data_IF_445604830600
#
_entry.id   IF_445604830600
#
_cell.length_a   1.000
_cell.length_b   1.000
_cell.length_c   1.000
_cell.angle_alpha   90.00
_cell.angle_beta   90.00
_cell.angle_gamma   90.00
#
_symmetry.space_group_name_H-M   'P 1'
#
loop_
_entity.id
_entity.type
_entity.pdbx_description
1 polymer ?
#
# COMPACT_ATOMS: atom_id res chain seq x y z
N UNK A 1 -7.83 18.71 17.30
CA UNK A 1 -7.43 18.75 15.29
C UNK A 1 -6.58 19.69 14.93
N UNK A 2 -5.29 20.56 14.96
CA UNK A 2 -5.20 21.55 14.23
C UNK A 2 -5.87 21.77 12.81
N UNK A 3 -6.31 22.24 12.37
CA UNK A 3 -6.72 22.85 11.04
C UNK A 3 -5.21 22.75 9.88
N UNK A 4 -4.83 21.54 9.44
CA UNK A 4 -4.03 21.98 8.18
C UNK A 4 -4.27 23.52 7.43
N UNK A 5 -4.10 24.35 7.10
CA UNK A 5 -4.08 25.41 6.32
C UNK A 5 -3.82 25.34 5.25
N UNK A 6 -4.52 25.20 3.84
CA UNK A 6 -3.87 24.69 2.68
C UNK A 6 -3.12 25.90 2.01
N UNK A 7 -2.35 25.58 1.25
CA UNK A 7 -1.55 26.54 0.62
C UNK A 7 -1.50 26.65 -0.61
N UNK A 8 -1.77 27.52 -1.69
CA UNK A 8 -1.78 27.46 -3.00
C UNK A 8 0.09 26.81 -3.60
N UNK A 9 0.03 26.30 -4.46
CA UNK A 9 1.46 26.22 -5.04
C UNK A 9 1.34 26.80 -6.59
N UNK A 10 2.53 27.12 -6.50
CA UNK A 10 2.95 27.19 -7.91
C UNK A 10 3.74 26.33 -8.73
N UNK A 11 4.12 26.46 -9.75
CA UNK A 11 4.97 24.98 -10.67
C UNK A 11 6.01 26.21 -11.49
N UNK A 12 7.08 25.41 -11.93
CA UNK A 12 7.93 25.64 -12.79
C UNK A 12 8.49 24.46 -13.37
N UNK A 13 8.43 23.97 -14.43
CA UNK A 13 9.36 22.52 -15.12
C UNK A 13 9.52 23.06 -15.96
N UNK A 14 10.94 22.42 -16.39
CA UNK A 14 11.66 21.82 -17.37
C UNK A 14 12.12 20.59 -17.48
N UNK A 15 12.70 19.74 -18.42
CA UNK A 15 12.64 18.84 -18.67
C UNK A 15 13.46 17.62 -17.55
N UNK A 16 14.47 18.30 -17.06
CA UNK A 16 14.63 17.48 -16.20
C UNK A 16 14.19 17.86 -14.29
N UNK A 17 13.58 18.70 -14.44
CA UNK A 17 13.03 19.22 -12.74
C UNK A 17 12.25 19.95 -12.35
N UNK A 18 11.32 20.06 -11.78
CA UNK A 18 10.54 20.77 -11.28
C UNK A 18 10.22 21.47 -10.20
N UNK A 19 10.17 22.78 -10.34
CA UNK A 19 10.09 23.62 -9.04
C UNK A 19 8.76 23.69 -8.28
N UNK A 20 8.26 23.60 -6.97
CA UNK A 20 6.94 23.82 -6.36
C UNK A 20 7.02 24.57 -5.49
N UNK A 21 6.28 26.23 -5.18
CA UNK A 21 6.54 26.87 -4.41
C UNK A 21 5.30 27.65 -3.93
N UNK A 22 4.76 27.78 -2.71
CA UNK A 22 3.81 28.47 -2.05
C UNK A 22 3.93 30.28 -1.75
N UNK A 23 5.21 30.84 -2.27
CA UNK A 23 5.47 32.17 -1.59
C UNK A 23 6.21 32.00 -0.78
N UNK A 24 6.39 30.86 0.23
CA UNK A 24 6.70 30.59 1.33
C UNK A 24 8.00 29.97 1.20
N UNK A 25 7.88 28.76 1.10
CA UNK A 25 8.63 27.38 0.03
C UNK A 25 8.61 27.46 -0.71
N UNK A 26 9.86 27.07 -1.17
CA UNK A 26 10.58 26.59 -2.75
C UNK A 26 11.30 25.88 -2.74
N UNK A 27 10.49 24.62 -3.15
CA UNK A 27 11.35 23.32 -3.18
C UNK A 27 11.87 22.43 -4.99
N UNK A 28 12.89 22.20 -5.29
CA UNK A 28 12.98 21.93 -6.80
C UNK A 28 13.16 20.03 -6.57
N UNK A 29 12.97 19.22 -7.44
CA UNK A 29 12.60 17.77 -7.70
C UNK A 29 13.22 17.96 -8.70
N UNK A 30 13.96 16.46 -8.85
CA UNK A 30 14.08 15.95 -10.40
C UNK A 30 13.22 15.00 -10.80
N UNK A 31 13.11 15.17 -12.31
CA UNK A 31 11.95 14.43 -12.92
C UNK A 31 12.07 13.02 -13.03
N UNK A 32 11.18 12.41 -13.13
CA UNK A 32 11.84 10.88 -13.67
C UNK A 32 10.75 10.97 -15.01
N UNK A 33 10.87 9.80 -15.72
CA UNK A 33 9.65 9.38 -16.40
C UNK A 33 9.20 7.96 -16.37
N UNK A 34 7.67 7.63 -16.32
CA UNK A 34 7.33 6.43 -16.33
C UNK A 34 7.21 5.89 -17.91
N UNK A 35 7.79 5.11 -17.97
CA UNK A 35 7.49 4.38 -19.48
C UNK A 35 6.33 3.78 -19.60
N UNK A 36 5.67 3.46 -18.86
CA UNK A 36 4.07 2.28 -19.03
C UNK A 36 3.02 3.99 -19.00
N UNK A 37 3.14 4.70 -18.52
CA UNK A 37 2.05 5.91 -18.37
C UNK A 37 2.63 6.80 -19.88
N UNK A 38 3.68 6.94 -19.78
CA UNK A 38 4.20 8.10 -21.10
C UNK A 38 4.41 9.32 -20.29
N UNK A 39 4.41 9.39 -19.04
CA UNK A 39 4.72 10.61 -17.91
C UNK A 39 5.67 11.39 -16.94
N UNK A 40 5.85 12.55 -17.00
CA UNK A 40 6.52 12.51 -16.11
C UNK A 40 5.90 12.41 -14.91
N UNK A 41 7.03 12.09 -13.52
CA UNK A 41 6.28 11.86 -11.93
C UNK A 41 7.82 12.60 -11.05
N UNK A 42 7.36 13.40 -10.38
CA UNK A 42 8.50 12.91 -8.95
C UNK A 42 8.73 12.31 -7.53
N UNK A 43 9.45 12.49 -6.84
CA UNK A 43 9.48 12.05 -5.92
C UNK A 43 10.30 13.18 -4.92
N UNK A 44 9.29 13.20 -3.70
CA UNK A 44 9.75 14.30 -2.70
C UNK A 44 9.02 13.99 -1.48
N UNK A 45 9.70 14.42 -0.42
CA UNK A 45 9.01 15.28 0.77
C UNK A 45 8.71 16.05 1.10
N UNK A 46 7.41 16.51 1.00
CA UNK A 46 6.46 17.75 0.64
C UNK A 46 5.76 18.50 1.92
N UNK A 47 5.58 19.67 2.06
CA UNK A 47 4.98 19.68 3.18
C UNK A 47 2.95 19.63 2.71
N UNK A 48 2.73 18.74 4.02
CA UNK A 48 1.15 18.36 4.04
C UNK A 48 0.24 19.84 3.56
N UNK A 49 0.63 20.61 4.20
CA UNK A 49 -0.06 22.24 3.37
C UNK A 49 -0.41 22.55 2.20
N UNK A 50 0.25 21.29 0.93
CA UNK A 50 0.52 21.60 0.01
C UNK A 50 -0.55 20.69 -1.03
N UNK A 51 -0.98 19.59 -0.28
CA UNK A 51 -1.82 18.44 0.04
C UNK A 51 -3.10 18.75 -0.35
N UNK A 52 -4.32 18.22 -1.44
CA UNK A 52 -5.35 18.59 -1.23
C UNK A 52 -6.03 17.17 -1.86
N UNK A 53 -7.36 16.57 -1.17
CA UNK A 53 -7.99 15.48 -1.51
C UNK A 53 -8.35 15.24 -3.00
N UNK A 54 -7.84 14.61 -4.00
CA UNK A 54 -8.51 14.26 -5.31
C UNK A 54 -9.93 13.98 -4.88
N UNK A 55 -11.01 15.01 -5.48
CA UNK A 55 -12.42 14.92 -5.60
C UNK A 55 -12.68 14.79 -6.82
N UNK A 56 -12.02 14.46 -7.75
CA UNK A 56 -12.67 14.10 -9.07
C UNK A 56 -13.81 12.89 -8.95
N UNK A 57 -14.97 13.29 -9.70
CA UNK A 57 -15.76 12.17 -9.78
C UNK A 57 -15.21 11.06 -10.34
N UNK A 58 -15.59 9.62 -9.43
CA UNK A 58 -15.22 8.75 -9.88
C UNK A 58 -14.08 7.72 -8.83
N UNK A 59 -13.15 8.85 -8.17
CA UNK A 59 -12.56 8.76 -6.80
C UNK A 59 -13.47 8.36 -5.49
N UNK A 60 -13.98 7.86 -5.37
CA UNK A 60 -14.83 7.99 -4.14
C UNK A 60 -13.10 7.93 -3.11
N UNK A 61 -13.35 9.13 -2.13
CA UNK A 61 -12.54 8.86 -0.88
C UNK A 61 -12.97 7.94 -0.20
N UNK A 62 -12.52 6.99 -0.21
CA UNK A 62 -13.05 5.52 0.88
C UNK A 62 -12.93 6.57 2.39
N UNK A 63 -14.36 6.14 2.89
CA UNK A 63 -14.39 6.79 4.45
C UNK A 63 -13.18 6.39 5.43
N UNK A 64 -12.73 7.17 6.17
CA UNK A 64 -11.72 7.22 7.01
C UNK A 64 -11.63 6.30 7.54
N UNK A 65 -11.57 4.71 7.90
CA UNK A 65 -11.57 3.81 9.21
C UNK A 65 -11.00 4.09 10.22
N UNK A 66 -11.52 4.75 11.33
CA UNK A 66 -10.72 5.26 12.14
C UNK A 66 -10.49 4.61 13.19
N UNK A 67 -10.00 2.96 13.03
CA UNK A 67 -9.21 2.04 13.68
C UNK A 67 -8.13 2.05 13.21
N UNK A 68 -8.10 1.69 11.32
CA UNK A 68 -7.15 1.71 10.89
C UNK A 68 -6.14 2.98 10.75
N UNK A 69 -6.44 3.96 10.92
CA UNK A 69 -6.47 5.36 11.23
C UNK A 69 -5.39 5.46 12.62
N UNK A 70 -5.70 4.75 13.49
CA UNK A 70 -5.11 4.89 15.00
C UNK A 70 -3.84 4.20 14.78
N UNK A 71 -3.95 3.16 14.41
CA UNK A 71 -3.54 2.18 13.98
C UNK A 71 -1.74 2.35 13.02
N UNK A 72 -2.19 3.05 12.05
CA UNK A 72 -1.34 3.54 10.86
C UNK A 72 -0.54 4.44 11.72
N UNK A 73 -1.33 5.60 12.88
CA UNK A 73 -0.75 6.85 13.20
C UNK A 73 0.25 6.03 14.10
N UNK A 74 -0.11 4.99 14.88
CA UNK A 74 0.97 4.57 16.17
C UNK A 74 2.10 4.13 15.72
N UNK A 75 2.13 2.97 14.33
CA UNK A 75 3.35 2.57 13.39
C UNK A 75 4.18 3.46 13.50
N UNK A 76 3.82 4.95 12.50
CA UNK A 76 4.23 5.84 11.93
C UNK A 76 5.00 6.83 13.26
N UNK A 77 5.00 6.32 14.61
CA UNK A 77 5.32 7.21 15.92
C UNK A 77 6.88 6.52 16.19
N UNK A 78 7.00 5.28 15.41
CA UNK A 78 8.45 4.76 15.58
C UNK A 78 9.16 3.98 14.13
N UNK A 79 8.57 4.09 13.32
CA UNK A 79 8.51 3.25 12.26
C UNK A 79 8.33 4.49 10.93
N UNK A 80 9.18 4.11 9.82
CA UNK A 80 9.22 5.49 9.01
C UNK A 80 8.28 4.97 7.82
N UNK A 81 7.88 6.20 6.98
CA UNK A 81 6.92 5.53 5.77
C UNK A 81 7.93 4.80 4.90
N UNK A 82 7.49 3.35 4.35
CA UNK A 82 7.86 2.77 3.43
C UNK A 82 7.59 3.00 2.42
N UNK A 83 6.44 3.57 1.61
CA UNK A 83 5.61 3.10 0.67
C UNK A 83 4.97 4.42 0.75
N UNK A 84 5.95 6.25 -0.25
CA UNK A 84 4.85 6.77 -0.34
C UNK A 84 3.88 6.77 -0.97
N UNK A 85 3.16 8.39 -0.49
CA UNK A 85 1.34 8.29 -0.70
C UNK A 85 1.73 8.69 -2.50
N UNK A 86 0.35 8.31 -3.07
CA UNK A 86 0.55 8.81 -4.20
C UNK A 86 -0.34 10.13 -4.78
N UNK A 87 0.08 11.35 -5.35
CA UNK A 87 -0.81 12.25 -5.66
C UNK A 87 -0.37 12.70 -7.02
N UNK A 88 -1.09 13.49 -8.09
CA UNK A 88 -0.75 14.09 -9.19
C UNK A 88 -0.86 15.64 -8.83
N UNK A 89 -0.15 16.06 -10.08
CA UNK A 89 -0.02 17.34 -10.10
C UNK A 89 -0.88 18.08 -11.28
N UNK A 90 -1.85 18.16 -11.10
CA UNK A 90 -2.91 19.32 -11.85
C UNK A 90 -3.66 20.75 -11.39
N UNK A 91 -3.22 21.49 -12.52
CA UNK A 91 -3.37 22.89 -12.22
C UNK A 91 -3.18 23.61 -11.60
N UNK A 92 -1.79 23.09 -11.28
CA UNK A 92 -0.70 23.98 -10.05
C UNK A 92 -0.78 22.79 -8.51
N UNK A 93 -2.22 22.15 -8.36
CA UNK A 93 -2.32 21.77 -7.34
C UNK A 93 -1.87 20.11 -6.89
N UNK A 94 -1.83 19.89 -6.31
CA UNK A 94 -1.40 18.41 -5.59
C UNK A 94 -1.75 17.97 -5.14
N UNK A 95 -3.10 17.07 -6.02
CA UNK A 95 -4.24 16.44 -5.92
C UNK A 95 -3.80 14.96 -5.45
N UNK A 96 -4.29 14.26 -3.95
CA UNK A 96 -3.57 13.34 -3.41
C UNK A 96 -4.96 12.29 -3.82
N UNK A 97 -3.80 11.25 -4.54
CA UNK A 97 -5.06 10.19 -5.27
C UNK A 97 -4.69 8.76 -4.13
N UNK A 98 -3.89 8.70 -3.87
CA UNK A 98 -3.73 7.72 -2.52
C UNK A 98 -3.10 7.53 -1.53
N UNK A 99 -3.26 7.20 -0.33
CA UNK A 99 -3.00 7.61 1.27
C UNK A 99 -3.23 8.18 1.68
N UNK A 100 -4.61 8.28 2.14
CA UNK A 100 -5.39 9.49 2.60
C UNK A 100 -5.37 8.86 4.48
N UNK A 101 -5.10 7.88 4.43
CA UNK A 101 -5.07 7.40 5.83
C UNK A 101 -3.92 7.42 6.17
N UNK A 102 -2.61 7.48 5.41
CA UNK A 102 -1.52 7.54 5.87
C UNK A 102 -1.33 9.24 6.08
N UNK A 103 -1.71 9.84 5.88
CA UNK A 103 -1.47 11.50 5.62
C UNK A 103 -2.30 11.65 6.55
N UNK A 104 -3.22 11.26 6.94
CA UNK A 104 -4.21 11.69 7.71
C UNK A 104 -3.44 11.08 9.56
N UNK A 105 -2.68 9.80 9.48
CA UNK A 105 -2.06 9.73 10.18
C UNK A 105 -0.87 10.56 10.82
N UNK A 106 -0.32 11.22 9.70
CA UNK A 106 1.19 11.76 10.06
C UNK A 106 0.51 13.19 10.34
N UNK A 107 -0.52 13.94 10.11
CA UNK A 107 -1.11 14.84 10.72
C UNK A 107 -1.54 14.72 12.41
N UNK A 108 -2.02 13.68 12.52
CA UNK A 108 -2.23 13.13 14.49
C UNK A 108 -0.68 12.89 14.63
N UNK A 109 -0.17 12.95 14.05
CA UNK A 109 1.60 12.95 14.57
C UNK A 109 2.37 14.25 14.99
N UNK A 110 1.73 15.16 14.10
CA UNK A 110 1.98 16.66 14.08
C UNK A 110 3.08 16.63 12.77
N UNK A 111 3.50 15.84 12.06
CA UNK A 111 4.80 16.09 11.01
C UNK A 111 3.53 16.67 10.21
N UNK A 112 4.77 17.76 9.62
CA UNK A 112 4.52 18.80 8.94
C UNK A 112 4.40 18.45 7.59
N UNK A 113 5.56 17.37 7.25
CA UNK A 113 5.63 16.86 6.01
C UNK A 113 5.64 15.48 5.68
N UNK A 114 4.86 14.85 4.29
CA UNK A 114 5.47 13.68 4.34
C UNK A 114 6.13 13.06 3.18
N UNK A 115 6.15 11.63 2.40
CA UNK A 115 6.70 11.43 1.41
C UNK A 115 5.34 11.08 0.13
N UNK A 116 6.06 11.70 -0.71
CA UNK A 116 4.87 11.30 -2.16
C UNK A 116 5.41 11.27 -3.64
N UNK A 117 4.98 10.30 -4.19
CA UNK A 117 5.36 10.12 -5.49
C UNK A 117 4.04 11.03 -6.72
N UNK A 118 4.35 12.05 -7.01
CA UNK A 118 3.56 13.09 -7.82
C UNK A 118 3.91 12.75 -9.19
N UNK A 119 2.86 12.50 -9.81
CA UNK A 119 2.38 12.27 -11.41
C UNK A 119 2.22 13.67 -11.79
N UNK A 120 2.82 13.98 -12.89
CA UNK A 120 2.62 15.30 -13.31
C UNK A 120 1.83 15.05 -14.98
N UNK A 121 0.16 15.57 -14.09
CA UNK A 121 -1.12 15.83 -15.59
C UNK A 121 -0.39 16.07 -16.53
N UNK A 122 -0.95 15.90 -17.86
CA UNK A 122 -0.73 16.52 -19.38
C UNK A 122 -1.51 17.82 -19.22
N UNK A 123 -1.06 18.68 -19.74
CA UNK A 123 -1.99 19.83 -19.59
C UNK A 123 -3.32 19.94 -20.94
N UNK A 124 -3.56 18.41 -21.55
CA UNK A 124 -4.50 18.90 -22.12
C UNK A 124 -5.26 17.54 -21.48
N UNK A 125 -6.84 17.70 -21.43
CA UNK A 125 -8.05 17.22 -21.11
C UNK A 125 -7.18 15.70 -21.02
N UNK A 126 -8.06 15.00 -22.30
CA UNK A 126 -7.20 13.68 -22.55
C UNK A 126 -6.37 12.92 -21.95
N UNK A 127 -5.00 13.55 -21.99
CA UNK A 127 -3.83 12.79 -21.79
C UNK A 127 -4.10 13.02 -19.85
N UNK A 128 -4.85 13.98 -19.38
CA UNK A 128 -5.03 14.53 -17.89
C UNK A 128 -5.90 13.06 -17.75
N UNK A 129 -7.42 12.86 -18.10
CA UNK A 129 -7.79 12.01 -18.42
C UNK A 129 -7.38 10.16 -18.41
N UNK A 130 -6.48 10.22 -19.43
CA UNK A 130 -5.80 8.74 -19.55
C UNK A 130 -4.77 8.42 -18.37
N UNK A 131 -4.39 9.39 -17.49
CA UNK A 131 -3.50 9.63 -16.10
C UNK A 131 -4.19 9.12 -15.16
N UNK A 132 -5.67 9.86 -15.06
CA UNK A 132 -6.27 9.37 -13.94
C UNK A 132 -6.92 7.94 -13.79
N UNK A 133 -7.46 7.75 -15.55
CA UNK A 133 -8.16 6.43 -15.27
C UNK A 133 -6.81 5.26 -15.46
N UNK A 134 -5.49 5.47 -15.42
CA UNK A 134 -4.71 4.37 -15.22
C UNK A 134 -4.47 4.32 -13.90
N UNK A 135 -4.29 5.47 -12.89
CA UNK A 135 -4.03 5.47 -11.82
C UNK A 135 -5.17 4.92 -11.13
N UNK A 136 -6.34 5.02 -11.32
CA UNK A 136 -7.22 4.00 -10.81
C UNK A 136 -7.62 3.29 -11.07
N UNK A 137 -7.13 2.53 -12.27
CA UNK A 137 -7.37 0.90 -12.61
C UNK A 137 -5.97 0.45 -12.26
N UNK A 138 -5.01 0.78 -11.81
CA UNK A 138 -3.94 0.63 -10.99
C UNK A 138 -4.11 0.26 -9.35
N UNK A 139 -4.76 1.30 -9.00
CA UNK A 139 -4.83 1.65 -7.16
C UNK A 139 -6.32 0.74 -6.96
N UNK A 140 -7.49 0.50 -7.99
CA UNK A 140 -8.45 -0.99 -7.77
C UNK A 140 -7.48 -2.25 -7.70
N UNK A 141 -6.87 -2.32 -8.78
CA UNK A 141 -6.01 -3.75 -8.71
C UNK A 141 -5.48 -4.11 -7.38
N UNK A 142 -4.50 -2.98 -6.98
CA UNK A 142 -3.49 -3.20 -6.32
C UNK A 142 -4.38 -3.37 -4.59
N UNK A 143 -5.67 -2.80 -4.82
CA UNK A 143 -6.59 -2.99 -3.03
C UNK A 143 -7.63 -4.27 -3.07
N UNK A 144 -7.79 -4.68 -4.29
CA UNK A 144 -8.65 -5.92 -4.58
C UNK A 144 -7.55 -7.11 -4.52
N UNK A 145 -6.20 -6.69 -4.83
CA UNK A 145 -5.96 -8.13 -5.05
C UNK A 145 -5.13 -8.44 -3.66
N UNK A 146 -4.57 -7.16 -2.51
CA UNK A 146 -4.62 -7.64 -1.08
C UNK A 146 -5.46 -7.87 -0.44
N UNK A 147 -6.77 -7.67 -0.82
CA UNK A 147 -7.96 -8.52 0.07
C UNK A 147 -7.63 -9.95 -0.29
N UNK A 148 -7.80 -10.52 -1.45
CA UNK A 148 -8.01 -11.80 -1.83
C UNK A 148 -6.96 -12.32 -2.55
N UNK A 149 -5.78 -12.58 -1.81
CA UNK A 149 -4.52 -13.57 -1.95
C UNK A 149 -5.51 -14.94 -1.55
N UNK A 150 -5.65 -15.49 -2.37
CA UNK A 150 -5.75 -16.66 -2.47
C UNK A 150 -4.65 -18.07 -1.96
N UNK A 151 -4.99 -18.66 -0.93
CA UNK A 151 -4.40 -19.47 -0.68
C UNK A 151 -3.47 -20.26 -1.72
N UNK A 152 -2.71 -20.44 -1.87
CA UNK A 152 -1.67 -20.78 -3.34
C UNK A 152 -1.73 -22.59 -2.24
N UNK A 153 -2.87 -22.89 -2.71
CA UNK A 153 -3.51 -24.83 -1.79
C UNK A 153 -2.34 -25.48 -2.09
N UNK A 154 -1.79 -25.82 -3.70
CA UNK A 154 -0.80 -26.80 -4.07
C UNK A 154 0.56 -26.83 -2.86
N UNK A 155 1.15 -25.15 -2.81
CA UNK A 155 2.58 -25.47 -2.27
C UNK A 155 1.41 -25.30 -0.67
N UNK A 156 1.29 -25.08 -0.37
CA UNK A 156 0.88 -25.21 1.21
C UNK A 156 0.62 -26.54 2.07
N UNK A 157 -0.50 -27.25 1.13
CA UNK A 157 -0.87 -28.51 1.48
C UNK A 157 0.08 -29.64 1.33
N UNK A 158 1.43 -29.57 0.26
CA UNK A 158 2.56 -30.19 0.49
C UNK A 158 3.24 -29.77 2.05
N UNK A 159 2.91 -28.88 2.43
CA UNK A 159 3.95 -28.49 3.79
C UNK A 159 2.94 -28.79 5.35
N UNK A 160 2.02 -28.78 4.93
CA UNK A 160 0.63 -29.11 6.28
C UNK A 160 1.21 -30.60 6.56
N UNK A 161 1.32 -30.99 8.03
CA UNK A 161 1.02 -31.92 8.41
C UNK A 161 0.05 -32.68 8.03
N UNK A 162 -0.32 -34.08 8.16
CA UNK A 162 -1.60 -34.64 7.93
C UNK A 162 -2.56 -34.42 8.37
N UNK A 163 -3.20 -34.12 9.84
CA UNK A 163 -3.71 -33.10 10.12
C UNK A 163 -4.08 -31.82 9.72
N UNK A 164 -3.46 -30.92 9.44
CA UNK A 164 -3.84 -29.89 8.67
C UNK A 164 -3.87 -29.84 7.35
N UNK A 165 -3.53 -30.93 6.76
CA UNK A 165 -3.46 -31.15 5.39
C UNK A 165 -5.26 -31.35 5.03
N UNK A 166 -5.67 -32.37 6.21
CA UNK A 166 -7.15 -32.92 6.12
C UNK A 166 -8.42 -31.34 5.70
N UNK A 167 -8.12 -30.58 7.16
CA UNK A 167 -8.78 -29.46 7.86
C UNK A 167 -8.76 -28.36 6.44
N UNK A 168 -7.44 -28.22 5.61
CA UNK A 168 -7.63 -27.04 4.33
C UNK A 168 -8.40 -27.77 3.40
N UNK A 169 -8.28 -29.29 3.08
CA UNK A 169 -9.32 -29.71 1.98
C UNK A 169 -10.65 -29.86 2.27
N UNK A 170 -11.11 -29.96 3.55
CA UNK A 170 -12.41 -30.02 4.17
C UNK A 170 -12.78 -28.12 3.73
N UNK A 171 -11.79 -27.04 4.38
CA UNK A 171 -12.06 -26.04 4.12
C UNK A 171 -12.33 -25.34 2.93
N UNK A 172 -11.50 -25.89 1.96
CA UNK A 172 -11.45 -25.58 0.35
C UNK A 172 -13.06 -26.13 -0.23
N UNK A 173 -13.18 -27.25 0.40
CA UNK A 173 -14.55 -28.17 -0.23
C UNK A 173 -15.42 -27.14 0.21
N UNK A 174 -15.54 -27.06 0.93
CA UNK A 174 -17.01 -26.46 1.96
C UNK A 174 -17.08 -24.83 1.51
N UNK A 175 -16.09 -23.94 0.91
CA UNK A 175 -15.95 -23.00 1.03
C UNK A 175 -16.05 -22.56 -0.82
N UNK A 176 -16.59 -21.50 -0.90
CA UNK A 176 -16.41 -20.77 -2.62
C UNK A 176 -14.94 -20.23 -2.04
N UNK A 177 -14.41 -19.85 -3.82
CA UNK A 177 -13.07 -19.20 -3.97
C UNK A 177 -12.36 -18.37 -3.46
N UNK A 178 -13.55 -17.03 -3.53
CA UNK A 178 -13.45 -15.97 -2.84
C UNK A 178 -12.84 -15.63 -1.41
N UNK A 179 -13.55 -16.77 -0.76
CA UNK A 179 -13.50 -16.95 0.82
C UNK A 179 -12.47 -17.63 1.60
N UNK A 180 -11.72 -18.22 0.57
CA UNK A 180 -10.23 -18.82 0.70
C UNK A 180 -9.21 -17.76 0.85
N UNK A 181 -9.58 -17.67 1.84
CA UNK A 181 -8.13 -16.49 2.27
C UNK A 181 -7.74 -17.09 4.04
N UNK A 182 -6.28 -16.56 4.45
CA UNK A 182 -5.75 -16.87 5.54
C UNK A 182 -6.52 -16.78 6.81
N UNK A 183 -7.12 -15.43 6.81
CA UNK A 183 -8.28 -15.23 7.79
C UNK A 183 -9.63 -16.41 8.04
N UNK A 184 -9.82 -16.43 7.02
CA UNK A 184 -11.12 -17.19 7.06
C UNK A 184 -11.06 -18.95 7.07
N UNK A 185 -9.54 -19.57 6.85
CA UNK A 185 -8.94 -20.72 7.44
C UNK A 185 -8.67 -20.89 8.79
N UNK A 186 -8.13 -19.73 9.52
CA UNK A 186 -7.78 -19.52 11.01
C UNK A 186 -8.96 -19.84 11.42
N UNK A 187 -9.81 -18.76 11.40
CA UNK A 187 -11.47 -18.81 11.69
C UNK A 187 -11.77 -20.19 11.76
N UNK A 188 -11.60 -21.09 10.72
CA UNK A 188 -12.01 -22.24 10.33
C UNK A 188 -11.74 -23.42 11.05
N UNK A 189 -10.21 -23.52 11.32
CA UNK A 189 -9.67 -23.90 12.33
C UNK A 189 -9.72 -23.86 13.70
N UNK A 190 -10.04 -22.65 14.07
CA UNK A 190 -10.41 -22.08 15.51
C UNK A 190 -11.82 -22.59 15.58
N UNK A 191 -12.74 -23.18 15.21
CA UNK A 191 -13.89 -23.64 14.90
C UNK A 191 -14.23 -24.88 15.17
N UNK A 192 -13.10 -25.74 15.15
CA UNK A 192 -13.15 -27.12 14.97
C UNK A 192 -12.48 -27.44 16.50
N UNK A 193 -12.76 -26.27 17.71
CA UNK A 193 -12.24 -26.89 18.76
C UNK A 193 -10.95 -27.73 19.24
N UNK A 194 -10.00 -27.66 18.43
CA UNK A 194 -8.46 -28.58 18.58
C UNK A 194 -8.14 -27.40 18.82
N UNK A 195 -8.05 -26.46 18.60
CA UNK A 195 -6.91 -25.22 18.07
C UNK A 195 -7.72 -23.88 18.54
N UNK A 196 -6.68 -22.96 19.52
CA UNK A 196 -6.73 -21.79 19.76
C UNK A 196 -6.91 -20.87 18.24
N UNK A 197 -7.13 -19.85 18.58
CA UNK A 197 -6.63 -18.84 17.19
C UNK A 197 -5.45 -18.25 17.08
N UNK A 198 -4.50 -18.23 18.31
CA UNK A 198 -3.51 -17.95 18.24
C UNK A 198 -2.72 -19.32 17.72
N UNK A 199 -3.05 -20.31 18.16
CA UNK A 199 -2.19 -21.58 17.84
C UNK A 199 -2.13 -21.63 16.09
N UNK A 200 -3.68 -21.51 15.74
CA UNK A 200 -3.93 -21.58 14.22
C UNK A 200 -3.15 -20.41 13.23
N UNK A 201 -3.00 -19.43 13.80
CA UNK A 201 -2.11 -18.45 13.11
C UNK A 201 -0.57 -18.92 13.25
N UNK A 202 -0.12 -19.21 14.22
CA UNK A 202 1.07 -19.72 14.41
C UNK A 202 1.71 -20.57 13.17
N UNK A 203 0.62 -21.46 13.09
CA UNK A 203 0.85 -22.82 12.27
C UNK A 203 0.83 -22.29 10.96
N UNK A 204 -0.53 -21.55 10.85
CA UNK A 204 -0.21 -20.73 9.55
C UNK A 204 1.01 -20.60 8.86
N UNK A 205 1.65 -19.48 9.49
CA UNK A 205 2.86 -18.73 9.50
C UNK A 205 4.15 -19.55 9.02
N UNK A 206 3.97 -20.75 10.58
CA UNK A 206 5.11 -21.61 9.97
C UNK A 206 5.15 -22.51 8.29
N UNK A 207 3.54 -22.96 8.35
CA UNK A 207 3.79 -23.63 7.09
C UNK A 207 3.68 -22.71 5.76
N UNK A 208 3.68 -21.22 6.11
CA UNK A 208 3.54 -20.70 5.05
C UNK A 208 5.47 -20.17 4.36
N UNK A 209 5.77 -19.74 5.83
CA UNK A 209 7.48 -19.82 5.95
C UNK A 209 7.89 -20.96 5.50
N UNK A 210 7.52 -22.27 5.69
CA UNK A 210 8.60 -23.40 5.13
C UNK A 210 8.25 -23.90 3.65
N UNK A 211 6.98 -22.80 3.10
CA UNK A 211 6.76 -23.05 1.79
C UNK A 211 7.01 -22.58 0.95
N UNK A 212 7.55 -21.10 1.17
CA UNK A 212 8.01 -20.41 1.16
C UNK A 212 9.68 -20.17 0.55
N UNK A 213 10.36 -20.81 1.43
CA UNK A 213 11.88 -21.13 1.75
C UNK A 213 12.04 -22.36 1.17
N UNK A 214 11.64 -23.60 0.64
CA UNK A 214 11.81 -24.68 0.13
C UNK A 214 11.17 -24.82 -1.45
N UNK A 215 12.81 -24.64 -2.27
CA UNK A 215 12.77 -24.98 -3.80
C UNK A 215 12.44 -23.83 -4.80
N UNK A 216 12.28 -23.11 -3.76
CA UNK A 216 12.18 -21.79 -4.70
C UNK A 216 13.41 -20.80 -5.25
N UNK A 217 13.85 -20.12 -6.33
CA UNK A 217 14.59 -19.24 -6.51
C UNK A 217 15.20 -18.31 -5.67
N UNK A 218 14.09 -17.66 -4.38
CA UNK A 218 13.56 -17.37 -3.38
C UNK A 218 14.67 -17.43 -2.27
N UNK A 219 14.63 -19.05 -2.67
CA UNK A 219 15.23 -19.17 -0.81
C UNK A 219 16.76 -18.72 -0.67
N UNK A 220 17.32 -19.14 -1.57
CA UNK A 220 18.69 -18.05 -1.44
C UNK A 220 18.55 -17.08 -0.91
N UNK A 221 17.99 -16.25 -1.46
CA UNK A 221 17.91 -14.59 -0.88
C UNK A 221 17.06 -14.88 0.37
N UNK A 222 16.13 -15.03 0.68
CA UNK A 222 15.89 -15.22 1.77
C UNK A 222 16.26 -15.87 2.89
N UNK A 223 17.32 -16.96 2.62
CA UNK A 223 18.45 -17.64 3.51
C UNK A 223 19.37 -16.61 3.48
N UNK A 224 19.65 -15.95 2.36
CA UNK A 224 21.32 -14.80 3.05
C UNK A 224 20.41 -13.64 3.77
N UNK A 225 19.57 -13.21 3.40
CA UNK A 225 18.63 -11.90 3.93
C UNK A 225 18.75 -12.58 5.54
N UNK A 226 18.11 -13.81 5.77
CA UNK A 226 17.53 -14.49 7.18
C UNK A 226 18.96 -14.32 7.85
N UNK A 227 20.60 -14.49 7.60
CA UNK A 227 21.65 -14.71 8.08
C UNK A 227 21.94 -13.21 8.80
N UNK A 228 21.83 -12.29 7.93
CA UNK A 228 22.01 -10.88 8.20
C UNK A 228 21.25 -9.88 8.73
N UNK A 229 20.26 -10.19 8.62
CA UNK A 229 19.33 -9.45 9.22
C UNK A 229 18.04 -9.98 10.39
N UNK A 230 18.10 -8.80 11.38
CA UNK A 230 17.17 -8.57 12.48
C UNK A 230 16.35 -8.30 12.04
N UNK A 231 15.31 -8.86 10.28
CA UNK A 231 13.59 -8.63 10.18
C UNK A 231 13.14 -9.77 10.29
N UNK A 232 12.21 -10.33 10.89
CA UNK A 232 10.78 -10.81 10.37
C UNK A 232 10.76 -10.80 9.47
N UNK A 233 11.49 -11.76 8.32
CA UNK A 233 10.58 -12.45 7.08
C UNK A 233 8.98 -12.73 7.02
N UNK A 234 7.70 -11.25 7.16
CA UNK A 234 6.76 -11.93 7.06
C UNK A 234 6.29 -11.52 6.12
#
# INVERSE_FOLDING_TARGET
LKEVERRNTHTTKNDESITVNDGQISRKFPLFQDEILGVAYFYGRIPIAWLENDDQEGLQPRVIDYKRLISIRDHLKNHPQLAPSIARLLDNRLKLFDGQHKLAAQVLNNHGEVDVKVYISPGDKEGSKMLFDALMITNLEAHSKLKQVPFYTSTLLDRLSVIYKEFLEEFISTKPSENHTEENFVNFLAMQKQFTKSEAKEMLRSAIKNSALDGSKLDKYVAEASKDASYPVT
#
